data_IF_877411176040
#
_entry.id   IF_877411176040
#
_cell.length_a   1.000
_cell.length_b   1.000
_cell.length_c   1.000
_cell.angle_alpha   90.00
_cell.angle_beta   90.00
_cell.angle_gamma   90.00
#
_symmetry.space_group_name_H-M   'P 1'
#
loop_
_entity.id
_entity.type
_entity.pdbx_description
1 polymer ?
#
# COMPACT_ATOMS: atom_id res chain seq x y z
N UNK A 1 -26.38 -54.31 -59.74
CA UNK A 1 -26.95 -53.07 -58.72
C UNK A 1 -26.13 -53.05 -57.30
N UNK A 2 -24.95 -52.04 -57.45
CA UNK A 2 -24.41 -52.35 -56.20
C UNK A 2 -24.90 -51.61 -54.95
N UNK A 3 -25.18 -51.79 -53.70
CA UNK A 3 -25.47 -50.97 -52.92
C UNK A 3 -23.84 -50.60 -51.97
N UNK A 4 -23.37 -49.42 -52.10
CA UNK A 4 -22.83 -48.54 -51.52
C UNK A 4 -23.31 -48.47 -49.65
N UNK A 5 -22.84 -48.94 -49.02
CA UNK A 5 -22.53 -48.65 -47.87
C UNK A 5 -21.75 -47.53 -46.99
N UNK A 6 -22.24 -46.03 -46.77
CA UNK A 6 -21.47 -45.26 -45.90
C UNK A 6 -21.65 -45.26 -44.52
N UNK A 7 -20.63 -45.86 -44.28
CA UNK A 7 -20.51 -45.81 -42.32
C UNK A 7 -19.80 -44.61 -42.13
N UNK A 8 -20.90 -44.15 -41.44
CA UNK A 8 -20.55 -42.72 -41.06
C UNK A 8 -19.59 -43.14 -39.61
N UNK A 9 -18.40 -42.50 -39.45
CA UNK A 9 -17.69 -42.66 -38.48
C UNK A 9 -17.80 -41.16 -37.45
N UNK A 10 -18.39 -41.13 -36.39
CA UNK A 10 -18.77 -39.99 -35.69
C UNK A 10 -17.26 -39.71 -34.87
N UNK A 11 -16.39 -39.31 -34.70
CA UNK A 11 -15.65 -38.92 -33.62
C UNK A 11 -15.87 -38.16 -32.89
N UNK A 12 -16.25 -38.75 -31.43
CA UNK A 12 -16.49 -38.25 -30.38
C UNK A 12 -15.48 -37.28 -29.97
N UNK A 13 -14.86 -35.92 -30.44
CA UNK A 13 -13.75 -35.46 -29.55
C UNK A 13 -14.68 -35.38 -28.06
N UNK A 14 -13.86 -35.99 -27.08
CA UNK A 14 -14.23 -35.84 -25.94
C UNK A 14 -13.30 -34.39 -25.38
N UNK A 15 -14.12 -33.39 -25.23
CA UNK A 15 -13.65 -31.90 -24.64
C UNK A 15 -13.51 -32.40 -23.48
N UNK A 16 -11.50 -32.87 -22.91
CA UNK A 16 -11.12 -32.80 -21.31
C UNK A 16 -11.05 -31.23 -21.01
N UNK A 17 -12.60 -30.72 -20.34
CA UNK A 17 -12.15 -29.71 -19.86
C UNK A 17 -11.04 -29.65 -18.62
N UNK A 18 -9.89 -29.18 -18.72
CA UNK A 18 -9.31 -29.50 -17.70
C UNK A 18 -9.93 -28.27 -16.77
N UNK A 19 -10.30 -29.39 -15.38
CA UNK A 19 -10.82 -28.42 -14.38
C UNK A 19 -9.31 -26.74 -14.01
N UNK A 20 -9.50 -26.03 -13.89
CA UNK A 20 -8.69 -25.53 -13.64
C UNK A 20 -8.53 -25.90 -12.08
N UNK A 21 -7.13 -26.01 -11.41
CA UNK A 21 -6.72 -26.25 -9.91
C UNK A 21 -7.21 -25.07 -9.32
N UNK A 22 -7.76 -25.30 -8.17
CA UNK A 22 -7.39 -24.11 -7.11
C UNK A 22 -6.53 -23.74 -6.75
N UNK A 23 -5.84 -22.10 -7.09
CA UNK A 23 -4.90 -21.71 -6.38
C UNK A 23 -4.56 -20.71 -5.33
N UNK A 24 -3.56 -19.89 -5.14
CA UNK A 24 -3.55 -18.96 -4.59
C UNK A 24 -2.82 -17.86 -6.25
N UNK A 25 -3.57 -16.48 -6.27
CA UNK A 25 -2.59 -15.74 -7.77
C UNK A 25 -1.91 -15.05 -7.55
N UNK A 26 -2.51 -14.35 -6.07
CA UNK A 26 -1.46 -12.95 -5.88
C UNK A 26 -1.71 -13.14 -4.47
N UNK A 27 -0.37 -13.15 -4.43
CA UNK A 27 0.48 -12.65 -2.70
C UNK A 27 1.19 -14.04 -1.91
N UNK A 28 1.38 -13.81 -0.79
CA UNK A 28 0.97 -12.94 0.10
C UNK A 28 1.60 -11.83 0.15
N UNK A 29 1.27 -10.29 0.52
CA UNK A 29 1.80 -9.51 0.77
C UNK A 29 1.08 -8.81 2.06
N UNK A 30 2.21 -8.62 3.10
CA UNK A 30 2.22 -7.65 3.94
C UNK A 30 1.69 -6.01 4.14
N UNK A 31 1.37 -5.66 5.03
CA UNK A 31 0.69 -4.26 4.80
C UNK A 31 0.39 -4.09 6.61
N UNK A 32 -0.08 -2.59 6.85
CA UNK A 32 -0.59 -2.21 8.42
C UNK A 32 0.40 -2.71 9.09
N UNK A 33 1.79 -2.69 9.17
CA UNK A 33 2.68 -3.26 10.35
C UNK A 33 2.63 -2.23 11.40
N UNK A 34 2.59 -3.12 12.86
CA UNK A 34 2.11 -2.46 13.93
C UNK A 34 3.20 -3.20 15.16
N UNK A 35 3.16 -2.66 16.13
CA UNK A 35 4.17 -3.40 17.31
C UNK A 35 3.22 -4.29 17.52
N UNK A 36 2.27 -4.95 17.82
CA UNK A 36 1.32 -5.73 18.14
C UNK A 36 0.22 -6.38 17.01
N UNK A 37 0.54 -5.93 15.87
CA UNK A 37 0.11 -7.04 14.28
C UNK A 37 0.50 -6.55 13.07
N UNK A 38 0.09 -7.31 11.94
CA UNK A 38 -0.03 -7.45 10.75
C UNK A 38 -0.84 -7.70 9.59
N UNK A 39 -1.07 -7.14 8.85
CA UNK A 39 -1.99 -7.87 8.31
C UNK A 39 -1.17 -8.62 6.99
N UNK A 40 -2.20 -9.21 6.49
CA UNK A 40 -1.96 -10.12 5.37
C UNK A 40 -2.73 -10.28 4.16
N UNK A 41 -2.66 -10.05 3.13
CA UNK A 41 -3.20 -9.70 2.14
C UNK A 41 -3.35 -10.82 0.78
N UNK A 42 -3.86 -11.60 0.04
CA UNK A 42 -3.89 -12.47 -0.77
C UNK A 42 -5.04 -12.83 -2.08
N UNK A 43 -4.88 -13.38 -3.20
CA UNK A 43 -5.92 -13.44 -3.36
C UNK A 43 -6.40 -15.42 -4.02
N UNK A 44 -7.23 -15.80 -3.92
CA UNK A 44 -7.42 -16.88 -4.32
C UNK A 44 -8.29 -17.25 -6.05
N UNK A 45 -8.09 -18.27 -6.70
CA UNK A 45 -8.04 -18.39 -8.33
C UNK A 45 -10.17 -18.57 -8.18
N UNK A 46 -10.59 -18.69 -7.05
CA UNK A 46 -12.01 -19.32 -6.71
C UNK A 46 -12.51 -18.64 -5.47
N UNK A 47 -13.53 -18.73 -5.54
CA UNK A 47 -14.27 -18.46 -4.17
C UNK A 47 -13.95 -19.19 -2.79
N UNK A 48 -13.68 -18.66 -1.24
CA UNK A 48 -13.21 -19.55 -0.58
C UNK A 48 -13.37 -19.01 1.12
N UNK A 49 -12.48 -19.85 1.64
CA UNK A 49 -13.05 -19.22 3.02
C UNK A 49 -11.70 -19.74 3.03
N UNK A 50 -10.74 -19.00 4.05
CA UNK A 50 -9.47 -18.87 4.15
C UNK A 50 -9.15 -17.88 5.57
N UNK A 51 -8.06 -18.86 5.57
CA UNK A 51 -7.35 -18.12 7.09
C UNK A 51 -5.72 -18.28 7.43
N UNK A 52 -4.99 -17.59 7.56
CA UNK A 52 -3.73 -17.39 8.67
C UNK A 52 -3.03 -18.41 9.67
N UNK A 53 -2.34 -19.09 9.51
CA UNK A 53 -1.85 -19.72 10.83
C UNK A 53 -0.41 -19.31 10.91
N UNK A 54 -0.40 -18.72 12.44
CA UNK A 54 0.81 -18.17 12.67
C UNK A 54 1.77 -18.71 14.10
N UNK A 55 2.73 -18.75 14.13
CA UNK A 55 3.73 -19.51 14.91
C UNK A 55 4.92 -18.86 15.27
N UNK A 56 5.09 -19.02 16.33
CA UNK A 56 6.79 -17.75 17.11
C UNK A 56 7.41 -19.13 16.19
N UNK A 57 9.02 -18.24 16.45
CA UNK A 57 10.15 -18.74 16.04
C UNK A 57 10.42 -19.66 16.56
N UNK A 58 10.43 -20.01 18.30
CA UNK A 58 10.22 -21.34 19.09
C UNK A 58 8.95 -22.33 18.56
N UNK A 59 8.48 -22.03 17.90
CA UNK A 59 7.85 -23.36 17.28
C UNK A 59 6.35 -22.90 17.57
N UNK A 60 5.72 -22.22 19.12
CA UNK A 60 4.34 -22.03 19.40
C UNK A 60 3.60 -21.84 18.70
N UNK A 61 2.73 -22.74 18.49
CA UNK A 61 1.88 -22.23 17.63
C UNK A 61 0.36 -21.55 18.70
N UNK A 62 0.26 -20.36 17.56
CA UNK A 62 -0.54 -19.14 18.10
C UNK A 62 -1.70 -19.61 17.46
N UNK A 63 -2.36 -20.47 16.52
CA UNK A 63 -3.35 -21.29 16.00
C UNK A 63 -3.76 -20.23 14.63
N UNK A 64 -4.89 -19.90 14.12
CA UNK A 64 -5.24 -19.46 13.00
C UNK A 64 -5.74 -18.14 13.54
N UNK A 65 -5.67 -16.97 12.43
CA UNK A 65 -6.50 -16.08 12.17
C UNK A 65 -7.54 -15.70 11.35
N UNK A 66 -8.50 -15.35 11.08
CA UNK A 66 -9.91 -14.68 10.35
C UNK A 66 -10.12 -13.61 10.10
N UNK A 67 -10.35 -13.11 9.20
CA UNK A 67 -11.45 -11.72 9.32
C UNK A 67 -12.90 -12.01 9.45
N UNK A 68 -13.41 -11.55 11.01
CA UNK A 68 -14.95 -11.70 11.61
C UNK A 68 -15.68 -10.39 11.73
N UNK A 69 -16.93 -10.51 11.24
CA UNK A 69 -17.42 -9.18 11.41
C UNK A 69 -18.82 -9.68 11.52
N UNK A 70 -19.80 -9.18 12.70
CA UNK A 70 -20.86 -8.92 13.24
C UNK A 70 -21.04 -10.68 13.44
N UNK A 71 -19.77 -11.40 13.73
CA UNK A 71 -20.03 -12.93 14.19
C UNK A 71 -19.84 -13.65 13.06
N UNK A 72 -19.86 -13.12 11.66
CA UNK A 72 -19.83 -13.95 10.54
C UNK A 72 -17.85 -13.95 10.19
N UNK A 73 -17.69 -14.97 9.77
CA UNK A 73 -16.58 -15.23 9.47
C UNK A 73 -16.54 -14.62 7.95
N UNK A 74 -15.33 -14.04 7.22
CA UNK A 74 -15.34 -13.88 6.17
C UNK A 74 -15.49 -14.89 5.09
N UNK A 75 -16.15 -15.08 4.03
CA UNK A 75 -16.39 -16.50 3.25
C UNK A 75 -16.81 -16.25 2.08
N UNK A 76 -16.34 -16.98 0.69
CA UNK A 76 -17.12 -16.85 -0.21
C UNK A 76 -16.67 -15.52 -1.09
N UNK A 77 -15.36 -15.42 -0.68
CA UNK A 77 -14.69 -14.28 -1.56
C UNK A 77 -13.25 -14.90 -2.50
N UNK A 78 -12.99 -14.00 -3.36
CA UNK A 78 -11.48 -14.14 -3.67
C UNK A 78 -10.52 -13.39 -3.73
N UNK A 79 -11.05 -12.38 -2.71
CA UNK A 79 -10.48 -11.24 -2.30
C UNK A 79 -10.01 -11.89 -0.84
N UNK A 80 -8.46 -11.11 0.19
CA UNK A 80 -8.60 -11.96 1.25
C UNK A 80 -7.80 -10.78 2.15
N UNK A 81 -8.60 -10.17 3.15
CA UNK A 81 -7.26 -9.25 4.10
C UNK A 81 -7.50 -9.47 5.27
N UNK A 82 -6.74 -9.98 5.92
CA UNK A 82 -6.85 -10.61 7.01
C UNK A 82 -5.48 -9.96 8.01
N UNK A 83 -6.18 -9.39 9.13
CA UNK A 83 -5.39 -9.11 10.15
C UNK A 83 -4.66 -10.04 11.50
N UNK A 84 -3.54 -9.61 11.85
CA UNK A 84 -3.15 -10.82 12.88
C UNK A 84 -2.96 -9.84 13.76
N UNK A 85 -3.46 -9.38 14.80
CA UNK A 85 -3.64 -9.12 15.99
C UNK A 85 -3.06 -9.63 17.25
N UNK A 86 -2.85 -8.62 18.64
CA UNK A 86 -2.67 -9.39 19.46
C UNK A 86 -0.72 -10.36 19.77
N UNK A 87 -0.06 -9.50 18.99
CA UNK A 87 1.15 -10.14 18.69
C UNK A 87 2.36 -9.32 19.74
N UNK A 88 3.69 -9.93 20.65
CA UNK A 88 4.49 -9.33 21.05
C UNK A 88 5.40 -8.08 20.21
N UNK A 89 5.63 -7.39 20.49
CA UNK A 89 6.78 -5.78 20.01
C UNK A 89 7.83 -6.88 19.66
N UNK A 90 8.61 -6.18 18.64
CA UNK A 90 9.96 -6.41 18.44
C UNK A 90 10.17 -8.35 17.80
N UNK A 91 9.27 -8.76 17.44
CA UNK A 91 9.13 -9.94 17.70
C UNK A 91 9.08 -10.70 16.49
N UNK A 92 9.73 -12.26 15.78
CA UNK A 92 9.51 -12.52 14.40
C UNK A 92 8.65 -13.48 14.81
N UNK A 93 8.09 -13.51 13.66
CA UNK A 93 6.76 -14.63 13.51
C UNK A 93 6.70 -15.42 12.25
N UNK A 94 6.55 -16.82 11.73
CA UNK A 94 6.36 -17.41 10.82
C UNK A 94 4.51 -17.47 10.77
N UNK A 95 4.29 -17.46 9.32
CA UNK A 95 3.03 -17.45 8.98
C UNK A 95 2.64 -18.14 7.81
N UNK A 96 1.49 -18.65 7.51
CA UNK A 96 1.01 -19.70 6.27
C UNK A 96 0.13 -18.83 5.89
N UNK A 97 -0.62 -19.12 4.41
CA UNK A 97 -1.90 -19.42 4.10
C UNK A 97 -2.87 -20.51 4.16
N UNK A 98 -3.94 -20.11 4.08
CA UNK A 98 -4.31 -21.54 4.17
C UNK A 98 -6.32 -21.53 3.39
N UNK A 99 -6.46 -21.97 2.16
CA UNK A 99 -7.51 -21.49 1.56
C UNK A 99 -8.35 -23.03 1.16
N UNK A 100 -9.94 -22.73 1.57
CA UNK A 100 -10.88 -24.26 1.22
C UNK A 100 -11.41 -23.58 -0.05
N UNK A 101 -11.54 -23.86 -0.99
CA UNK A 101 -12.58 -23.39 -2.16
C UNK A 101 -13.95 -23.82 -1.51
N UNK A 102 -14.51 -22.94 -1.90
CA UNK A 102 -16.37 -23.19 -1.59
C UNK A 102 -16.53 -23.22 -2.98
N UNK A 103 -17.57 -24.13 -3.25
CA UNK A 103 -18.32 -24.60 -4.92
C UNK A 103 -19.53 -24.23 -4.63
N UNK A 104 -20.25 -24.34 -3.44
CA UNK A 104 -21.57 -23.57 -3.18
C UNK A 104 -21.59 -23.03 -2.17
N UNK A 105 -22.39 -22.05 -2.11
CA UNK A 105 -22.46 -21.37 -0.66
C UNK A 105 -24.09 -21.21 -0.97
N UNK A 106 -25.44 -21.76 -0.11
CA UNK A 106 -26.62 -21.04 -0.13
C UNK A 106 -27.36 -21.19 1.24
N UNK A 107 -28.17 -20.67 1.33
CA UNK A 107 -28.50 -20.63 2.86
C UNK A 107 -28.74 -22.06 2.89
N UNK A 108 -28.54 -22.80 4.53
CA UNK A 108 -28.53 -24.47 4.70
C UNK A 108 -27.79 -25.10 4.23
N UNK A 109 -26.61 -25.06 2.81
CA UNK A 109 -26.03 -25.90 2.16
C UNK A 109 -25.07 -25.04 1.75
N UNK A 110 -23.82 -25.37 2.62
CA UNK A 110 -22.37 -25.07 2.08
C UNK A 110 -21.29 -26.00 1.73
N UNK A 111 -21.21 -26.30 0.33
CA UNK A 111 -20.05 -27.25 -0.09
C UNK A 111 -18.82 -27.04 -0.19
N UNK A 112 -17.70 -27.52 0.06
CA UNK A 112 -16.19 -27.08 0.07
C UNK A 112 -15.79 -27.97 -1.36
N UNK A 113 -14.66 -28.03 -1.85
CA UNK A 113 -13.85 -28.38 -2.80
C UNK A 113 -12.83 -28.65 -2.10
N UNK A 114 -11.07 -28.03 -3.23
CA UNK A 114 -9.79 -28.40 -2.66
C UNK A 114 -9.75 -27.43 -1.74
N UNK A 115 -8.77 -28.06 -0.86
CA UNK A 115 -7.85 -27.01 0.11
C UNK A 115 -6.45 -26.92 -0.29
N UNK A 116 -5.93 -25.70 -0.15
CA UNK A 116 -4.36 -25.15 -0.50
C UNK A 116 -3.72 -24.48 0.53
N UNK A 117 -2.39 -24.54 0.77
CA UNK A 117 -1.66 -24.07 1.78
C UNK A 117 -0.45 -23.67 1.16
N UNK A 118 -0.02 -22.63 1.32
CA UNK A 118 1.42 -21.73 1.13
C UNK A 118 2.77 -22.63 2.41
N UNK A 119 3.62 -22.38 1.62
CA UNK A 119 5.12 -22.28 2.37
C UNK A 119 5.14 -21.68 3.40
N UNK A 120 5.82 -21.61 4.95
CA UNK A 120 5.68 -20.77 5.52
C UNK A 120 6.74 -19.54 5.65
N UNK A 121 6.10 -18.51 5.48
CA UNK A 121 6.97 -16.93 5.64
C UNK A 121 7.18 -16.30 6.97
N UNK A 122 7.84 -15.59 6.52
CA UNK A 122 8.46 -14.42 8.05
C UNK A 122 8.15 -13.28 8.18
N UNK A 123 7.57 -12.72 9.47
CA UNK A 123 7.55 -11.40 9.39
C UNK A 123 7.57 -10.79 10.77
N UNK A 124 8.49 -9.29 11.18
CA UNK A 124 8.82 -8.87 12.09
C UNK A 124 7.90 -7.81 12.28
N UNK A 125 7.30 -7.69 13.48
CA UNK A 125 6.77 -6.68 14.43
C UNK A 125 7.34 -6.04 14.61
N UNK A 126 7.24 -4.39 14.62
CA UNK A 126 7.50 -3.07 14.80
C UNK A 126 7.93 -2.96 16.03
N UNK A 127 9.45 -2.62 16.11
CA UNK A 127 10.12 -2.31 17.76
C UNK A 127 9.81 -0.88 17.94
N UNK A 128 8.75 -0.91 19.42
CA UNK A 128 8.55 0.73 19.72
C UNK A 128 9.68 1.06 20.67
N UNK A 129 10.94 0.58 20.98
CA UNK A 129 11.91 1.01 20.93
C UNK A 129 13.31 1.26 19.92
N UNK A 130 12.54 0.71 18.66
CA UNK A 130 13.54 1.43 17.84
C UNK A 130 14.21 2.82 17.76
N UNK A 131 15.72 2.51 18.28
CA UNK A 131 16.65 4.31 17.56
C UNK A 131 16.55 4.38 16.54
N UNK A 132 16.49 3.49 15.01
CA UNK A 132 16.44 3.75 13.94
C UNK A 132 15.74 3.23 13.20
N UNK A 133 14.98 3.25 11.78
CA UNK A 133 14.03 2.73 11.15
C UNK A 133 14.73 3.35 9.63
N UNK A 134 14.46 2.56 9.17
CA UNK A 134 14.97 2.28 7.53
C UNK A 134 13.91 2.11 6.13
N UNK A 135 13.68 2.96 5.42
CA UNK A 135 12.53 2.70 4.63
C UNK A 135 12.62 3.31 3.20
N UNK A 136 12.35 2.59 2.48
CA UNK A 136 11.81 2.74 0.73
C UNK A 136 10.98 3.60 0.47
N UNK A 137 11.32 4.26 -0.47
CA UNK A 137 9.98 5.38 -0.81
C UNK A 137 10.16 5.27 -2.60
N UNK A 138 8.94 5.10 -3.21
CA UNK A 138 8.49 4.74 -4.44
C UNK A 138 7.35 5.63 -4.73
N UNK A 139 7.59 6.51 -5.65
CA UNK A 139 6.09 6.76 -6.39
C UNK A 139 5.91 6.81 -7.91
N UNK A 140 4.68 7.02 -8.48
CA UNK A 140 4.55 7.64 -10.09
C UNK A 140 4.73 6.40 -11.02
N UNK A 141 4.57 5.43 -10.51
CA UNK A 141 4.76 4.32 -10.60
C UNK A 141 4.06 3.78 -12.25
N UNK A 142 2.79 3.87 -12.21
CA UNK A 142 1.69 3.54 -13.76
C UNK A 142 1.74 2.75 -14.31
N UNK A 143 1.72 1.23 -13.29
CA UNK A 143 1.71 0.31 -13.68
C UNK A 143 3.07 -0.25 -14.44
N UNK A 144 4.15 0.13 -14.30
CA UNK A 144 5.76 0.26 -14.96
C UNK A 144 6.54 -1.07 -14.04
N UNK A 145 6.02 -2.66 -13.90
CA UNK A 145 6.07 -3.36 -13.13
C UNK A 145 8.32 -3.31 -13.16
N UNK A 146 8.47 -2.90 -14.97
CA UNK A 146 9.90 -3.55 -15.08
C UNK A 146 10.91 -1.98 -14.04
N UNK A 147 10.28 -0.95 -14.24
CA UNK A 147 10.99 0.23 -13.45
C UNK A 147 11.21 0.43 -12.37
N UNK A 148 9.75 0.16 -11.73
CA UNK A 148 9.66 -0.59 -10.14
C UNK A 148 10.43 -1.68 -9.64
N UNK A 149 10.70 -2.55 -10.22
CA UNK A 149 11.60 -3.75 -10.21
C UNK A 149 13.46 -3.27 -9.95
N UNK A 150 13.00 -2.29 -11.15
CA UNK A 150 15.06 -1.56 -10.90
C UNK A 150 15.10 -0.70 -10.07
N UNK A 151 13.98 0.00 -9.71
CA UNK A 151 14.42 0.66 -8.22
C UNK A 151 14.31 0.31 -7.04
N UNK A 152 13.28 -0.91 -6.72
CA UNK A 152 13.64 -1.67 -5.33
C UNK A 152 14.67 -2.73 -5.54
N UNK A 153 15.47 -2.89 -6.45
CA UNK A 153 16.91 -3.69 -6.53
C UNK A 153 18.04 -2.68 -6.26
N UNK A 154 17.95 -1.23 -6.29
CA UNK A 154 18.69 -0.11 -6.24
C UNK A 154 19.14 -0.26 -4.72
N UNK A 155 18.65 -1.11 -4.42
CA UNK A 155 18.89 -0.92 -2.48
C UNK A 155 18.70 -2.11 -2.09
N UNK A 156 19.26 -2.51 -0.72
CA UNK A 156 19.65 -3.69 -0.39
C UNK A 156 18.05 -3.85 0.27
N UNK A 157 17.14 -4.83 0.04
CA UNK A 157 15.93 -4.50 0.34
C UNK A 157 15.90 -5.51 2.10
N UNK A 158 16.92 -6.51 1.91
CA UNK A 158 17.34 -6.99 3.51
C UNK A 158 17.34 -6.08 4.71
N UNK A 159 17.68 -4.72 4.71
CA UNK A 159 18.42 -3.61 5.76
C UNK A 159 17.11 -2.73 5.55
N UNK A 160 16.14 -2.96 4.65
CA UNK A 160 15.31 -1.78 5.18
C UNK A 160 14.11 -2.63 6.05
N UNK A 161 13.19 -1.67 7.11
CA UNK A 161 12.16 -2.17 7.54
C UNK A 161 10.39 -2.51 6.94
N UNK A 162 10.46 -1.34 6.43
CA UNK A 162 9.54 -1.41 5.18
C UNK A 162 9.74 -0.58 3.87
N UNK A 163 8.84 -0.57 2.96
CA UNK A 163 8.39 0.27 1.51
C UNK A 163 7.43 1.06 1.98
N UNK A 164 7.33 2.14 1.27
CA UNK A 164 6.27 3.35 1.08
C UNK A 164 6.02 3.27 -0.33
N UNK A 165 4.93 2.69 -0.46
CA UNK A 165 4.32 3.45 -2.32
C UNK A 165 3.58 5.05 -2.16
N UNK A 166 3.96 5.88 -2.43
CA UNK A 166 3.76 7.17 -2.21
C UNK A 166 3.02 7.65 -3.59
N UNK A 167 2.02 6.74 -3.80
CA UNK A 167 1.07 6.92 -4.59
C UNK A 167 1.22 7.02 -6.27
N UNK A 168 0.55 7.33 -7.04
CA UNK A 168 0.19 6.55 -8.45
C UNK A 168 1.25 5.45 -8.77
N UNK A 169 1.05 4.88 -8.31
CA UNK A 169 1.45 3.06 -8.93
C UNK A 169 0.82 2.59 -9.83
N UNK A 170 -0.39 2.47 -10.16
CA UNK A 170 -1.66 2.80 -11.42
C UNK A 170 -1.64 3.91 -11.55
N UNK A 171 -2.85 4.09 -13.00
CA UNK A 171 -2.54 4.88 -13.83
C UNK A 171 -4.35 4.87 -13.96
N UNK A 172 -4.70 4.17 -13.44
CA UNK A 172 -6.52 4.32 -13.10
C UNK A 172 -6.60 2.84 -13.05
N UNK A 173 -7.99 2.85 -12.00
CA UNK A 173 -8.76 1.51 -11.84
C UNK A 173 -10.03 0.80 -12.02
N UNK A 174 -10.12 0.42 -13.40
CA UNK A 174 -11.14 0.40 -14.33
C UNK A 174 -11.64 -1.26 -14.10
N UNK A 175 -10.39 -2.22 -14.02
CA UNK A 175 -10.63 -3.68 -13.70
C UNK A 175 -9.27 -4.47 -12.82
N UNK A 176 -9.31 -5.75 -12.58
CA UNK A 176 -8.47 -5.90 -11.33
C UNK A 176 -7.25 -6.13 -11.10
N UNK A 177 -6.91 -6.13 -12.25
CA UNK A 177 -5.36 -6.49 -12.84
C UNK A 177 -4.17 -5.22 -12.56
N UNK A 178 -4.70 -4.28 -12.50
CA UNK A 178 -3.18 -3.01 -12.73
C UNK A 178 -2.91 -3.12 -11.78
N UNK A 179 -3.39 -2.83 -9.85
CA UNK A 179 -2.27 -3.36 -9.42
C UNK A 179 -1.75 -4.21 -8.69
N UNK A 180 -1.66 -5.57 -9.10
CA UNK A 180 -1.31 -6.67 -9.30
C UNK A 180 -0.41 -6.30 -10.17
N UNK A 181 -0.37 -6.62 -11.59
CA UNK A 181 0.55 -6.54 -12.58
C UNK A 181 1.50 -4.85 -12.65
N UNK A 182 1.21 -4.00 -11.90
CA UNK A 182 1.94 -3.14 -11.71
C UNK A 182 2.94 -2.59 -10.72
N UNK A 183 2.68 -3.30 -9.54
CA UNK A 183 3.63 -3.21 -8.39
C UNK A 183 3.10 -4.71 -7.31
N UNK A 184 2.21 -5.15 -7.24
CA UNK A 184 2.40 -5.99 -6.02
C UNK A 184 2.73 -7.28 -6.31
N UNK A 185 2.58 -7.57 -7.51
CA UNK A 185 3.77 -9.22 -8.20
C UNK A 185 4.52 -8.74 -8.03
N UNK A 186 5.70 -7.72 -8.46
CA UNK A 186 6.81 -7.50 -8.10
C UNK A 186 7.41 -7.60 -6.32
N UNK A 187 6.92 -6.75 -6.18
CA UNK A 187 6.65 -6.63 -4.52
C UNK A 187 6.87 -7.92 -3.67
N UNK A 188 5.77 -8.79 -4.31
CA UNK A 188 5.72 -10.22 -3.50
C UNK A 188 6.90 -10.87 -4.05
N UNK A 189 7.05 -10.71 -5.30
CA UNK A 189 8.45 -11.64 -5.55
C UNK A 189 9.91 -11.46 -4.86
N UNK A 190 10.03 -9.87 -4.80
CA UNK A 190 11.07 -9.23 -4.10
C UNK A 190 11.18 -9.07 -2.48
N UNK A 191 10.34 -8.78 -1.94
CA UNK A 191 9.97 -8.54 -0.47
C UNK A 191 8.92 -9.07 0.45
N UNK A 192 7.74 -8.21 -0.60
CA UNK A 192 6.27 -8.24 0.41
C UNK A 192 5.73 -9.76 0.98
N UNK A 193 6.36 -10.83 0.49
CA UNK A 193 5.85 -12.10 1.43
C UNK A 193 6.87 -11.75 3.09
N UNK A 194 7.91 -11.18 3.10
CA UNK A 194 8.61 -10.84 4.29
C UNK A 194 8.39 -9.45 5.50
N UNK A 195 8.71 -8.22 4.24
CA UNK A 195 8.12 -6.97 4.79
C UNK A 195 7.33 -6.65 4.20
N UNK A 196 6.40 -5.97 5.38
CA UNK A 196 5.47 -5.19 4.69
C UNK A 196 5.74 -3.65 3.60
N UNK A 197 4.67 -3.36 3.24
CA UNK A 197 4.89 -1.94 2.42
C UNK A 197 3.57 -1.64 2.87
N UNK A 198 3.34 0.03 3.08
CA UNK A 198 2.80 0.98 3.45
C UNK A 198 2.72 1.51 2.17
N UNK A 199 0.90 2.32 2.06
CA UNK A 199 0.40 2.94 1.06
C UNK A 199 -0.44 4.04 1.29
N UNK A 200 0.20 4.98 0.34
CA UNK A 200 -0.40 6.71 0.10
C UNK A 200 -1.02 6.53 -1.16
N UNK A 201 -2.25 7.02 -1.23
CA UNK A 201 -2.73 7.26 -2.32
C UNK A 201 -2.70 8.15 -3.29
N UNK A 202 -2.37 8.12 -4.73
CA UNK A 202 -2.41 9.41 -5.49
C UNK A 202 -3.39 9.67 -5.86
N UNK A 203 -3.89 10.38 -7.01
CA UNK A 203 -4.71 10.92 -7.64
C UNK A 203 -5.21 9.93 -8.57
N UNK A 204 -4.39 9.03 -9.12
CA UNK A 204 -4.39 8.06 -10.00
C UNK A 204 -5.37 6.82 -9.67
N UNK A 205 -5.31 6.66 -8.81
CA UNK A 205 -5.77 5.06 -7.82
C UNK A 205 -7.18 6.16 -7.47
N UNK A 206 -7.79 7.39 -7.29
CA UNK A 206 -8.93 7.67 -7.96
C UNK A 206 -9.58 7.71 -8.71
N UNK A 207 -8.98 7.39 -9.51
CA UNK A 207 -9.82 7.19 -11.33
C UNK A 207 -9.92 6.13 -11.81
N UNK A 208 -11.21 5.74 -12.12
CA UNK A 208 -12.11 4.39 -12.61
C UNK A 208 -13.37 4.29 -11.22
N UNK A 209 -14.12 3.37 -12.04
CA UNK A 209 -14.97 3.11 -11.35
C UNK A 209 -14.64 1.76 -10.13
N UNK A 210 -14.12 1.11 -10.50
CA UNK A 210 -13.22 0.51 -9.07
C UNK A 210 -12.35 0.88 -7.91
N UNK A 211 -12.05 2.36 -8.13
CA UNK A 211 -11.56 3.30 -7.17
C UNK A 211 -11.97 3.62 -5.61
N UNK A 212 -13.57 2.72 -5.91
CA UNK A 212 -13.63 2.90 -4.83
C UNK A 212 -13.62 1.93 -3.75
N UNK A 213 -13.44 0.67 -4.61
CA UNK A 213 -13.16 -0.73 -4.00
C UNK A 213 -11.22 -1.08 -3.19
N UNK A 214 -10.30 0.36 -4.10
CA UNK A 214 -9.15 0.07 -3.72
C UNK A 214 -8.54 -0.27 -2.53
N UNK A 215 -9.32 0.23 -1.28
CA UNK A 215 -9.27 -0.25 0.16
C UNK A 215 -9.17 -1.72 0.47
N UNK A 216 -9.37 -2.84 -0.39
CA UNK A 216 -10.03 -4.07 -0.45
C UNK A 216 -8.37 -4.61 -0.89
N UNK A 217 -7.78 -3.81 -1.48
CA UNK A 217 -6.27 -4.58 -2.23
C UNK A 217 -4.86 -3.94 -1.14
N UNK A 218 -5.35 -2.50 -1.27
CA UNK A 218 -4.07 -1.94 -0.13
C UNK A 218 -4.87 -1.18 1.17
N UNK A 219 -5.04 -2.52 2.20
CA UNK A 219 -5.83 -2.14 3.25
C UNK A 219 -5.53 -1.45 4.41
N UNK A 220 -6.41 -0.26 5.01
CA UNK A 220 -6.02 0.68 5.88
C UNK A 220 -7.02 0.50 7.08
N UNK A 221 -6.13 -0.11 7.96
CA UNK A 221 -7.27 0.45 9.10
C UNK A 221 -8.37 1.26 9.62
N UNK A 222 -9.94 0.89 9.66
CA UNK A 222 -10.66 1.33 9.48
C UNK A 222 -11.46 2.34 7.96
N UNK A 223 -10.68 1.49 7.44
CA UNK A 223 -11.29 1.72 5.53
C UNK A 223 -11.00 3.05 5.28
N UNK A 224 -9.90 3.89 6.18
CA UNK A 224 -9.38 5.23 5.87
C UNK A 224 -8.28 5.37 5.03
N UNK A 225 -7.74 5.80 3.78
CA UNK A 225 -6.24 6.01 3.40
C UNK A 225 -5.77 6.67 3.99
N UNK A 226 -5.78 7.76 4.95
CA UNK A 226 -5.24 8.83 5.52
C UNK A 226 -5.02 8.44 7.05
N UNK A 227 -4.17 7.61 7.75
CA UNK A 227 -3.75 7.81 9.13
C UNK A 227 -2.44 7.86 9.82
N UNK A 228 -2.22 7.67 10.96
CA UNK A 228 -0.65 7.84 11.40
C UNK A 228 -0.29 6.33 12.05
N UNK A 229 1.21 6.38 12.31
CA UNK A 229 1.21 5.22 13.08
C UNK A 229 2.81 5.69 13.50
N UNK A 230 3.54 4.58 14.55
CA UNK A 230 4.97 4.62 14.90
C UNK A 230 5.66 3.40 14.34
N UNK A 231 6.83 3.97 14.43
CA UNK A 231 7.76 3.02 14.55
C UNK A 231 9.35 3.32 14.66
N UNK A 232 9.35 2.89 15.93
CA UNK A 232 10.55 3.04 16.78
C UNK A 232 10.15 4.93 17.61
N UNK A 233 11.35 5.40 17.41
CA UNK A 233 11.13 7.25 17.89
C UNK A 233 10.51 7.80 16.75
N UNK A 234 10.03 7.34 15.49
CA UNK A 234 9.58 8.11 14.28
C UNK A 234 7.98 7.51 14.27
N UNK A 235 7.09 8.99 14.24
CA UNK A 235 5.73 9.26 13.84
C UNK A 235 5.65 9.55 12.79
N UNK A 236 5.34 8.44 11.74
CA UNK A 236 4.41 8.98 10.53
C UNK A 236 2.76 9.09 10.40
N UNK A 237 2.84 10.23 9.72
CA UNK A 237 1.38 10.70 9.21
C UNK A 237 1.23 10.36 7.52
N UNK A 238 -0.13 9.64 6.97
CA UNK A 238 -0.28 9.71 5.52
C UNK A 238 -1.05 10.65 5.30
N UNK A 239 -1.39 10.98 4.64
CA UNK A 239 -2.30 11.98 4.03
C UNK A 239 -3.16 11.40 2.66
N UNK A 240 -3.94 11.40 2.52
CA UNK A 240 -4.68 10.92 1.33
C UNK A 240 -4.69 12.44 0.10
N UNK A 241 -4.21 12.72 -0.44
CA UNK A 241 -4.23 13.92 -1.25
C UNK A 241 -5.39 14.53 -2.25
N UNK A 242 -6.29 12.85 -2.65
CA UNK A 242 -7.44 13.26 -3.61
C UNK A 242 -6.55 13.39 -4.67
N UNK A 243 -7.36 14.46 -6.33
CA UNK A 243 -7.12 14.76 -7.07
C UNK A 243 -6.58 16.07 -7.21
N UNK A 244 -5.92 16.58 -8.31
CA UNK A 244 -5.35 17.14 -8.34
C UNK A 244 -5.92 18.65 -8.45
N UNK A 245 -6.94 18.65 -9.61
CA UNK A 245 -7.99 19.75 -10.02
C UNK A 245 -9.19 20.48 -8.94
N UNK A 246 -10.30 21.05 -9.50
CA UNK A 246 -11.10 21.02 -8.33
C UNK A 246 -12.65 20.44 -8.91
N UNK A 247 -13.02 19.89 -7.64
CA UNK A 247 -13.79 18.65 -7.64
C UNK A 247 -14.83 19.41 -9.19
N UNK A 248 -15.36 20.57 -9.20
CA UNK A 248 -16.39 20.92 -10.20
C UNK A 248 -15.52 20.54 -11.93
N UNK A 249 -14.49 20.32 -11.53
CA UNK A 249 -14.08 19.59 -12.85
C UNK A 249 -14.94 18.85 -13.81
N UNK A 250 -15.32 18.81 -15.19
CA UNK A 250 -15.93 18.42 -16.08
C UNK A 250 -15.51 16.74 -16.51
N UNK A 251 -14.00 16.79 -16.20
CA UNK A 251 -13.39 15.42 -16.12
C UNK A 251 -13.69 14.49 -15.11
N UNK A 252 -14.17 14.92 -13.91
CA UNK A 252 -15.06 14.33 -12.98
C UNK A 252 -16.19 13.50 -12.53
N UNK A 253 -17.21 14.44 -13.65
CA UNK A 253 -18.82 14.53 -13.50
C UNK A 253 -19.51 14.56 -12.47
N UNK A 254 -18.95 15.52 -11.26
CA UNK A 254 -19.59 15.63 -10.54
C UNK A 254 -19.68 15.08 -9.55
N UNK A 255 -18.65 14.24 -9.51
CA UNK A 255 -18.88 12.41 -8.39
C UNK A 255 -17.83 12.65 -7.62
N UNK A 256 -16.49 13.77 -7.22
CA UNK A 256 -15.74 13.72 -6.34
C UNK A 256 -16.33 15.07 -5.16
N UNK A 257 -15.01 14.76 -4.31
CA UNK A 257 -15.51 15.69 -2.62
C UNK A 257 -14.19 15.74 -2.18
N UNK A 258 -13.16 16.04 -2.76
CA UNK A 258 -11.78 16.05 -2.24
C UNK A 258 -11.42 17.17 -1.59
N UNK A 259 -12.24 18.31 -2.12
CA UNK A 259 -11.89 19.61 -1.42
C UNK A 259 -12.56 19.43 0.08
N UNK A 260 -13.78 19.14 0.52
CA UNK A 260 -14.12 18.45 1.86
C UNK A 260 -13.12 17.22 2.51
N UNK A 261 -12.73 16.84 1.47
CA UNK A 261 -12.13 15.11 2.30
C UNK A 261 -10.82 15.90 2.46
N UNK A 262 -10.04 16.42 1.76
CA UNK A 262 -8.44 17.08 2.22
C UNK A 262 -9.09 18.39 3.83
N UNK A 263 -10.15 19.13 3.72
CA UNK A 263 -10.75 19.96 4.98
C UNK A 263 -10.86 18.88 6.31
N UNK A 264 -11.44 17.52 5.80
CA UNK A 264 -11.58 16.59 6.72
C UNK A 264 -10.43 16.02 7.34
N UNK A 265 -9.23 15.95 6.24
CA UNK A 265 -7.87 15.58 6.83
C UNK A 265 -6.67 16.36 7.77
N UNK A 266 -7.18 17.88 7.14
CA UNK A 266 -6.61 18.87 8.14
C UNK A 266 -7.61 18.96 9.45
N UNK A 267 -8.53 19.01 9.73
CA UNK A 267 -9.84 18.85 11.07
C UNK A 267 -8.68 17.86 11.54
N UNK A 268 -8.83 16.58 11.24
CA UNK A 268 -8.31 15.13 11.99
C UNK A 268 -7.10 15.71 12.37
N UNK A 269 -6.11 15.49 11.79
CA UNK A 269 -4.95 16.19 12.30
C UNK A 269 -4.99 17.11 13.34
N UNK A 270 -5.17 18.31 13.29
CA UNK A 270 -5.78 19.14 14.09
C UNK A 270 -5.82 18.99 15.38
N UNK A 271 -7.31 17.92 15.44
CA UNK A 271 -8.34 17.48 16.89
C UNK A 271 -7.85 16.51 17.24
N UNK A 272 -7.32 15.59 16.62
CA UNK A 272 -6.54 14.13 16.82
C UNK A 272 -5.13 13.86 17.08
N UNK A 273 -4.99 13.63 15.75
CA UNK A 273 -2.83 13.88 16.01
C UNK A 273 -2.09 14.39 16.47
N UNK A 274 -2.54 15.87 16.52
CA UNK A 274 -1.49 16.98 17.10
C UNK A 274 -1.71 16.86 18.52
N UNK A 275 -3.31 16.01 19.11
CA UNK A 275 -3.58 16.00 20.62
C UNK A 275 -2.82 14.51 21.20
N UNK A 276 -2.54 13.49 20.14
CA UNK A 276 -2.10 12.54 20.72
C UNK A 276 -0.38 12.31 21.49
N UNK A 277 -0.84 11.63 22.40
CA UNK A 277 0.50 12.04 23.35
C UNK A 277 1.75 10.91 22.46
N UNK A 278 1.37 9.79 22.17
CA UNK A 278 2.32 9.18 21.22
C UNK A 278 3.11 9.92 19.63
N UNK A 279 2.39 10.54 18.99
CA UNK A 279 2.73 11.42 18.25
C UNK A 279 3.60 12.94 18.63
N UNK A 280 3.14 13.35 20.14
CA UNK A 280 4.19 14.14 20.34
C UNK A 280 5.16 14.25 21.12
N UNK A 281 5.44 12.88 21.35
CA UNK A 281 6.63 12.38 22.29
C UNK A 281 7.22 11.49 20.75
N UNK A 282 7.16 11.49 19.91
CA UNK A 282 7.76 10.68 18.83
C UNK A 282 9.08 12.22 18.32
N UNK A 283 10.15 11.59 18.81
CA UNK A 283 11.22 11.88 18.12
C UNK A 283 11.47 12.70 17.06
N UNK A 284 11.15 12.27 15.85
CA UNK A 284 10.58 12.45 14.63
C UNK A 284 9.61 12.07 14.11
N UNK A 285 8.69 13.46 13.20
CA UNK A 285 7.69 13.23 12.81
C UNK A 285 7.78 13.50 11.04
N UNK A 286 7.19 12.48 10.30
CA UNK A 286 7.41 12.56 8.96
C UNK A 286 5.83 12.26 8.37
N UNK A 287 5.86 13.54 7.32
CA UNK A 287 4.63 12.78 6.42
C UNK A 287 4.54 12.45 5.31
N UNK A 288 3.97 11.68 4.85
CA UNK A 288 4.18 11.36 3.55
C UNK A 288 2.62 11.50 2.62
N UNK A 289 2.60 12.24 1.65
CA UNK A 289 1.45 12.56 1.00
C UNK A 289 1.86 12.62 -0.31
N UNK A 290 1.14 12.13 -1.26
CA UNK A 290 1.13 12.60 -3.16
C UNK A 290 1.36 13.27 -3.27
N UNK A 291 0.52 14.46 -3.61
CA UNK A 291 0.52 15.71 -4.28
C UNK A 291 1.46 16.41 -3.02
N UNK A 292 2.18 17.07 -3.26
CA UNK A 292 2.78 18.01 -2.67
C UNK A 292 2.46 19.42 -1.70
N UNK A 293 2.24 20.12 -0.49
CA UNK A 293 1.56 21.06 -0.38
C UNK A 293 2.16 22.68 -0.48
N UNK A 294 3.30 22.27 -2.14
CA UNK A 294 3.61 23.38 -2.69
C UNK A 294 3.07 23.84 -3.95
N UNK A 295 3.35 24.93 -4.80
CA UNK A 295 3.20 24.89 -5.86
C UNK A 295 4.35 24.94 -6.94
N UNK A 296 4.85 23.56 -7.59
CA UNK A 296 6.13 23.57 -8.23
C UNK A 296 6.21 24.21 -9.21
N UNK A 297 7.17 24.70 -9.95
CA UNK A 297 7.51 24.77 -11.82
C UNK A 297 7.12 24.04 -12.52
N UNK A 298 6.31 24.57 -13.62
CA UNK A 298 6.09 23.63 -14.45
C UNK A 298 4.44 22.81 -14.54
N UNK A 299 3.81 22.90 -13.46
CA UNK A 299 2.39 22.45 -13.35
C UNK A 299 1.68 23.46 -13.53
N UNK A 300 0.94 22.96 -14.74
CA UNK A 300 -0.12 23.46 -15.49
C UNK A 300 -1.93 24.46 -14.84
N UNK A 301 -1.52 25.52 -15.48
CA UNK A 301 -2.81 26.58 -14.61
C UNK A 301 -3.56 25.50 -14.77
N UNK A 302 -4.26 25.67 -13.52
CA UNK A 302 -6.09 25.14 -13.29
C UNK A 302 -5.45 23.85 -12.78
N UNK A 303 -4.41 22.93 -12.66
CA UNK A 303 -3.76 21.48 -12.03
C UNK A 303 -2.99 22.34 -10.22
N UNK A 304 -2.87 23.05 -10.21
CA UNK A 304 -2.35 23.80 -9.17
C UNK A 304 -3.31 23.40 -7.37
N UNK A 305 -4.70 23.61 -8.10
CA UNK A 305 -5.57 23.64 -6.67
C UNK A 305 -5.31 22.71 -5.97
N UNK A 306 -5.05 21.04 -6.36
CA UNK A 306 -4.44 20.64 -4.83
C UNK A 306 -3.74 21.27 -3.69
N UNK A 307 -2.78 21.21 -4.53
CA UNK A 307 -1.32 22.03 -4.13
C UNK A 307 -1.63 23.18 -3.27
N UNK A 308 -2.34 24.33 -3.69
CA UNK A 308 -2.97 25.77 -2.93
C UNK A 308 -3.88 25.36 -1.96
N UNK A 309 -4.55 24.14 -2.24
CA UNK A 309 -5.67 24.03 -0.81
C UNK A 309 -4.57 22.86 0.31
N UNK A 310 -4.06 22.36 -0.37
CA UNK A 310 -2.99 21.53 0.71
C UNK A 310 -2.04 22.64 1.86
N UNK A 311 -1.25 23.60 1.01
CA UNK A 311 -0.72 24.44 1.88
C UNK A 311 -0.89 25.58 2.34
N UNK A 312 -2.53 25.77 2.01
CA UNK A 312 -3.33 26.59 2.81
C UNK A 312 -4.01 25.91 4.05
N UNK A 313 -4.33 24.69 4.14
CA UNK A 313 -4.80 23.71 5.25
C UNK A 313 -3.99 23.11 6.52
N UNK A 314 -2.79 22.65 5.44
CA UNK A 314 -2.06 21.33 5.97
C UNK A 314 -0.73 22.12 6.45
N UNK A 315 0.21 23.54 6.19
CA UNK A 315 1.46 23.28 5.94
C UNK A 315 1.34 24.50 7.59
N UNK A 316 0.80 25.12 7.76
CA UNK A 316 0.49 25.63 9.44
C UNK A 316 0.47 24.65 10.57
N UNK A 317 -0.18 23.42 10.41
CA UNK A 317 -0.33 22.86 11.40
C UNK A 317 0.61 22.33 11.41
N UNK A 318 1.43 21.70 9.90
CA UNK A 318 2.56 20.92 10.20
C UNK A 318 3.45 21.44 11.04
N UNK A 319 3.49 22.90 10.39
CA UNK A 319 4.86 24.02 11.27
C UNK A 319 4.04 24.22 12.72
N UNK A 320 3.36 23.46 12.93
CA UNK A 320 2.57 23.96 14.44
C UNK A 320 3.22 22.21 15.19
N UNK A 321 3.19 21.53 14.59
CA UNK A 321 2.76 20.26 14.89
C UNK A 321 4.93 19.64 15.11
N UNK A 322 5.85 20.26 14.54
CA UNK A 322 6.97 20.23 13.92
C UNK A 322 7.17 18.78 13.29
N UNK A 323 6.76 18.90 11.81
CA UNK A 323 6.99 18.18 10.98
C UNK A 323 8.50 18.48 10.59
N UNK A 324 9.33 17.23 10.86
CA UNK A 324 10.49 17.42 10.75
C UNK A 324 10.95 16.71 8.85
N UNK A 325 9.75 15.74 8.19
CA UNK A 325 10.18 16.48 6.69
C UNK A 325 8.57 15.65 6.34
N UNK A 326 8.70 16.38 5.07
CA UNK A 326 7.64 16.19 4.38
C UNK A 326 7.93 15.25 2.74
N UNK A 327 7.70 14.39 2.54
CA UNK A 327 7.81 13.46 0.99
C UNK A 327 6.72 13.04 0.25
N UNK A 328 6.81 13.78 -0.97
CA UNK A 328 6.23 13.75 -1.75
C UNK A 328 6.55 13.05 -3.12
N UNK A 329 5.22 12.97 -3.85
CA UNK A 329 5.69 12.47 -5.69
C UNK A 329 5.02 13.20 -6.39
N UNK A 330 4.05 12.85 -7.62
CA UNK A 330 2.99 13.54 -7.99
C UNK A 330 3.33 14.24 -9.65
N UNK A 331 4.42 15.48 -9.21
CA UNK A 331 5.15 15.97 -10.30
C UNK A 331 6.02 15.56 -11.11
N UNK A 332 6.68 14.15 -11.51
CA UNK A 332 7.07 13.65 -12.03
C UNK A 332 8.95 14.24 -11.70
N UNK A 333 8.73 15.40 -11.34
CA UNK A 333 10.27 16.09 -11.39
C UNK A 333 10.74 16.40 -9.48
N UNK A 334 12.04 15.78 -9.64
CA UNK A 334 12.63 16.12 -8.32
C UNK A 334 12.70 17.71 -7.83
N UNK A 335 12.14 17.90 -6.59
CA UNK A 335 12.39 19.24 -5.82
C UNK A 335 13.01 19.28 -4.96
N UNK A 336 13.68 19.64 -4.21
CA UNK A 336 13.97 20.23 -2.92
C UNK A 336 13.80 21.30 -2.48
N UNK A 337 12.84 21.59 -1.60
CA UNK A 337 12.86 22.66 -0.17
C UNK A 337 13.15 22.87 1.04
N UNK A 338 14.05 23.55 1.02
CA UNK A 338 14.01 23.74 2.75
C UNK A 338 13.29 24.30 3.62
N UNK A 339 13.56 24.43 4.98
CA UNK A 339 12.50 24.71 5.83
C UNK A 339 12.93 26.39 5.63
N UNK A 340 11.19 26.90 5.53
CA UNK A 340 11.75 28.51 5.52
C UNK A 340 11.27 28.73 3.78
N UNK A 341 11.42 27.94 3.23
CA UNK A 341 11.00 28.01 1.31
C UNK A 341 9.61 27.81 1.39
N UNK A 342 9.08 28.17 -0.07
CA UNK A 342 7.65 28.02 -0.32
C UNK A 342 6.82 28.17 0.82
N UNK A 343 6.59 28.92 2.11
CA UNK A 343 6.15 29.25 2.75
C UNK A 343 6.50 28.00 4.00
N UNK A 344 6.83 27.10 3.45
CA UNK A 344 6.52 26.07 4.86
C UNK A 344 7.84 25.58 5.80
N UNK A 345 7.51 25.89 7.15
CA UNK A 345 8.64 26.07 8.04
C UNK A 345 9.31 24.42 8.44
N UNK A 346 9.09 23.31 7.15
CA UNK A 346 9.50 22.57 7.18
C UNK A 346 9.85 21.98 5.86
N UNK A 347 11.11 20.91 5.83
CA UNK A 347 11.08 20.38 4.47
C UNK A 347 10.10 19.65 3.65
N UNK A 348 10.11 20.12 2.30
CA UNK A 348 9.63 18.83 1.50
C UNK A 348 10.23 18.62 0.27
N UNK A 349 10.69 17.46 0.45
CA UNK A 349 11.14 16.71 -0.60
C UNK A 349 10.15 15.75 -1.69
N UNK A 350 10.29 16.38 -2.96
CA UNK A 350 9.35 15.94 -4.36
C UNK A 350 10.48 14.79 -4.73
N UNK A 351 9.90 13.27 -4.78
CA UNK A 351 10.50 12.48 -5.56
C UNK A 351 9.86 12.58 -7.52
N UNK A 352 10.82 12.40 -7.97
CA UNK A 352 10.52 12.40 -9.61
C UNK A 352 10.35 10.72 -9.64
N UNK A 353 9.63 10.65 -10.87
CA UNK A 353 8.80 8.85 -11.13
C UNK A 353 10.15 8.01 -11.97
N UNK A 354 11.32 8.46 -11.65
CA UNK A 354 12.33 7.93 -12.27
C UNK A 354 13.13 7.14 -11.16
N UNK A 355 13.06 7.70 -9.91
CA UNK A 355 13.75 7.34 -8.57
C UNK A 355 13.61 6.92 -7.50
N UNK A 356 14.25 6.29 -6.19
CA UNK A 356 13.95 5.96 -5.30
C UNK A 356 14.30 6.61 -4.03
N UNK A 357 13.76 6.44 -3.17
CA UNK A 357 14.44 7.44 -1.76
C UNK A 357 14.52 5.61 -0.67
N UNK A 358 15.89 6.32 -0.33
CA UNK A 358 16.30 5.94 1.16
C UNK A 358 16.37 6.79 2.12
N UNK A 359 15.44 6.29 2.85
CA UNK A 359 15.53 6.98 3.53
C UNK A 359 15.85 6.46 5.22
N UNK A 360 16.57 6.87 6.25
CA UNK A 360 16.81 6.40 7.31
C UNK A 360 16.90 7.73 8.35
N UNK A 361 15.97 7.06 9.67
CA UNK A 361 16.05 8.07 10.83
C UNK A 361 16.48 7.42 11.78
N UNK A 362 17.24 8.33 12.26
CA UNK A 362 17.89 8.09 13.40
C UNK A 362 17.78 8.89 14.77
N UNK A 363 18.48 8.72 15.75
CA UNK A 363 18.50 9.91 16.96
C UNK A 363 19.34 10.82 16.39
N UNK A 364 20.31 11.14 15.38
CA UNK A 364 20.74 12.51 14.95
C UNK A 364 20.28 12.90 14.13
N UNK A 365 19.20 12.53 13.37
CA UNK A 365 18.83 12.75 12.18
C UNK A 365 17.81 11.96 11.03
N UNK A 366 17.64 12.63 10.46
CA UNK A 366 17.19 11.95 9.17
C UNK A 366 18.01 11.86 7.77
N UNK A 367 18.59 11.08 6.99
CA UNK A 367 19.01 10.68 5.77
C UNK A 367 18.53 10.39 4.82
N UNK A 368 18.60 11.31 3.52
CA UNK A 368 17.63 10.72 2.44
C UNK A 368 18.64 10.29 1.47
N UNK A 369 18.51 9.39 0.76
CA UNK A 369 19.55 9.04 -0.04
C UNK A 369 18.42 8.29 -1.42
N UNK A 370 18.81 9.11 -2.49
CA UNK A 370 17.76 8.81 -3.82
C UNK A 370 18.64 8.21 -4.86
N UNK A 371 18.49 7.12 -5.54
CA UNK A 371 18.84 6.42 -6.44
C UNK A 371 18.04 6.83 -7.85
N UNK A 372 18.64 6.81 -8.88
CA UNK A 372 17.48 6.49 -10.22
C UNK A 372 17.46 5.20 -10.80
N UNK A 373 16.89 5.01 -11.81
CA UNK A 373 16.82 4.13 -12.59
C UNK A 373 17.58 3.46 -13.26
N UNK A 374 18.61 4.31 -13.76
CA UNK A 374 19.92 4.12 -14.31
C UNK A 374 21.20 3.92 -12.86
N UNK A 375 21.07 3.84 -11.79
CA UNK A 375 21.84 3.66 -10.83
C UNK A 375 22.57 5.16 -10.40
N UNK A 376 22.35 6.30 -10.49
CA UNK A 376 22.92 7.35 -10.89
C UNK A 376 22.22 8.31 -9.35
N UNK A 377 22.91 8.43 -8.28
CA UNK A 377 22.91 9.13 -7.31
C UNK A 377 22.70 10.23 -6.88
N UNK A 378 21.89 11.18 -6.55
CA UNK A 378 21.93 12.44 -6.08
C UNK A 378 22.46 12.92 -4.96
N UNK A 379 22.90 14.47 -4.76
CA UNK A 379 23.24 14.51 -3.35
C UNK A 379 23.10 14.17 -1.98
N UNK A 380 23.09 13.33 -1.15
CA UNK A 380 22.42 13.01 -0.17
C UNK A 380 22.07 14.31 0.77
N UNK A 381 20.84 14.26 0.80
CA UNK A 381 19.86 15.38 1.98
C UNK A 381 20.23 14.39 3.30
N UNK A 382 20.47 15.84 4.20
CA UNK A 382 20.29 15.55 5.50
C UNK A 382 19.20 16.23 6.86
N UNK A 383 18.33 16.03 7.49
CA UNK A 383 17.48 16.99 8.21
C UNK A 383 18.00 16.76 10.01
N UNK A 384 18.05 17.50 10.51
CA UNK A 384 18.29 17.37 11.92
C UNK A 384 17.02 17.21 12.68
#
# INVERSE_FOLDING_TARGET
MRKILLSLLILSAALTASAQSFTFNHGPYLQDPAEDGMSVFFTTSDRAFSWVEVRKDDGTDLGRFVTCRDGLLDAYTTTHAIRIDGLQPATTYSYRLVSKQMTSFKPYSITYGDSIATPWYSFRTLDPKARRVTFLVVNDGHNDAGKLRTLLQAFPLDSVDMVFYNGDMISHYEYPEPPYEGFIDVSVELFARNKPFVYVRGNHETRGYMARDYHVIVGTPGSRFYRTFRAGNTAFVLFDTGEDKPDDTPVYGGINDFDGYRTQQAEWFRTQVMKDRAFRRARHKIVLMHIPPVVTPGIPAGEEHGNVQLHRELAPLFSKAGIDLTLCGHTHHHYHYAAGEQGCQFPVYINDNHSALLVTVADDGITVRCINDKGEEQPTQQYK
#
